data_IF_608876713895
#
_entry.id   IF_608876713895
#
_cell.length_a   1.000
_cell.length_b   1.000
_cell.length_c   1.000
_cell.angle_alpha   90.00
_cell.angle_beta   90.00
_cell.angle_gamma   90.00
#
_symmetry.space_group_name_H-M   'P 1'
#
loop_
_entity.id
_entity.type
_entity.pdbx_description
1 polymer ?
#
# COMPACT_ATOMS: atom_id res chain seq x y z
N UNK A 1 -20.97 -3.09 -11.56
CA UNK A 1 -19.95 -3.03 -10.54
C UNK A 1 -20.13 -1.40 -9.41
N UNK A 2 -20.33 -2.10 -8.08
CA UNK A 2 -20.75 -1.04 -7.12
C UNK A 2 -19.25 -0.84 -5.94
N UNK A 3 -18.91 0.38 -5.63
CA UNK A 3 -18.00 0.67 -4.64
C UNK A 3 -18.90 0.25 -3.17
N UNK A 4 -18.00 -0.63 -2.30
CA UNK A 4 -18.40 -1.03 -1.56
C UNK A 4 -18.23 -0.08 0.37
N UNK A 5 -19.18 0.15 0.74
CA UNK A 5 -19.38 1.26 1.98
C UNK A 5 -18.36 0.55 3.38
N UNK A 6 -18.60 1.53 4.29
CA UNK A 6 -17.96 1.74 5.66
C UNK A 6 -18.40 0.15 6.20
N UNK A 7 -19.77 0.11 6.66
CA UNK A 7 -20.75 -1.07 6.91
C UNK A 7 -20.16 -2.53 6.52
N UNK A 8 -19.97 -2.99 4.69
CA UNK A 8 -19.86 -3.85 4.11
C UNK A 8 -17.89 -4.30 4.25
N UNK A 9 -17.36 -3.00 4.52
CA UNK A 9 -16.10 -3.12 4.54
C UNK A 9 -15.06 -3.63 5.78
N UNK A 10 -16.04 -3.17 7.25
CA UNK A 10 -16.39 -3.93 8.19
C UNK A 10 -16.91 -5.22 8.65
N UNK A 11 -17.89 -5.99 7.39
CA UNK A 11 -18.07 -7.03 7.85
C UNK A 11 -17.49 -7.82 6.88
N UNK A 12 -16.85 -7.27 5.73
CA UNK A 12 -15.67 -8.14 5.74
C UNK A 12 -14.25 -8.33 6.53
N UNK A 13 -13.89 -7.60 7.13
CA UNK A 13 -12.80 -7.50 7.70
C UNK A 13 -12.72 -8.23 9.12
N UNK A 14 -13.76 -8.43 9.89
CA UNK A 14 -14.73 -9.61 10.37
C UNK A 14 -14.50 -11.11 9.90
N UNK A 15 -14.53 -10.94 8.86
CA UNK A 15 -14.14 -12.45 7.42
C UNK A 15 -12.65 -12.71 7.81
N UNK A 16 -11.81 -11.46 7.82
CA UNK A 16 -10.46 -11.45 7.66
C UNK A 16 -9.79 -11.28 6.64
N UNK A 17 -10.70 -9.97 5.77
CA UNK A 17 -10.45 -9.72 4.87
C UNK A 17 -9.37 -8.83 4.60
N UNK A 18 -9.21 -7.58 6.14
CA UNK A 18 -8.34 -6.85 6.34
C UNK A 18 -7.98 -6.87 8.03
N UNK A 19 -6.38 -7.47 8.10
CA UNK A 19 -5.73 -7.77 9.52
C UNK A 19 -4.00 -7.22 9.27
N UNK A 20 -3.95 -5.68 10.62
CA UNK A 20 -5.01 -5.44 11.59
C UNK A 20 -6.35 -4.52 11.07
N UNK A 21 -7.28 -4.41 11.48
CA UNK A 21 -8.46 -3.73 11.19
C UNK A 21 -8.72 -2.69 12.57
N UNK A 22 -9.22 -1.48 11.74
CA UNK A 22 -9.21 -0.10 12.68
C UNK A 22 -10.48 0.07 12.20
N UNK A 23 -11.59 -0.11 12.86
CA UNK A 23 -12.76 -0.08 12.73
C UNK A 23 -13.52 1.13 12.29
N UNK A 24 -12.58 2.18 12.50
CA UNK A 24 -12.89 3.75 12.54
C UNK A 24 -11.58 4.71 12.17
N UNK A 25 -12.28 5.96 11.74
CA UNK A 25 -10.78 6.93 11.30
C UNK A 25 -10.13 7.16 13.11
N UNK A 26 -8.56 6.59 13.04
CA UNK A 26 -7.85 6.93 13.87
C UNK A 26 -7.54 8.26 13.78
N UNK A 27 -7.65 9.35 14.24
CA UNK A 27 -6.84 10.68 14.27
C UNK A 27 -5.45 11.35 15.29
N UNK A 28 -5.65 10.14 15.90
CA UNK A 28 -4.82 10.60 17.62
C UNK A 28 -4.45 9.73 18.30
N UNK A 29 -3.33 9.26 18.59
CA UNK A 29 -2.94 7.88 19.08
C UNK A 29 -3.23 8.14 20.50
N UNK A 30 -2.54 7.25 21.56
CA UNK A 30 -2.14 7.48 23.05
C UNK A 30 -1.26 8.61 23.35
N UNK A 31 -1.58 9.36 24.30
CA UNK A 31 -0.56 10.64 24.93
C UNK A 31 -1.33 11.84 23.88
N UNK A 32 -2.27 11.78 23.11
CA UNK A 32 -2.67 12.63 22.49
C UNK A 32 -2.19 13.26 21.19
N UNK A 33 -1.01 12.23 21.05
CA UNK A 33 -0.21 12.50 19.81
C UNK A 33 -1.39 12.23 18.49
N UNK A 34 -0.74 13.28 17.18
CA UNK A 34 -1.70 13.61 16.69
C UNK A 34 -1.04 12.65 15.19
N UNK A 35 -1.72 11.94 13.94
CA UNK A 35 -1.11 10.89 13.20
C UNK A 35 -1.76 11.47 12.20
N UNK A 36 -1.12 10.93 11.03
CA UNK A 36 -2.08 11.22 9.73
C UNK A 36 -2.79 9.70 9.62
N UNK A 37 -4.15 10.26 9.31
CA UNK A 37 -5.44 9.16 9.49
C UNK A 37 -5.54 7.96 8.81
N UNK A 38 -5.85 6.89 9.35
CA UNK A 38 -5.99 5.97 8.85
C UNK A 38 -7.26 5.05 9.44
N UNK A 39 -7.93 4.06 9.01
CA UNK A 39 -8.85 2.91 9.25
C UNK A 39 -9.72 3.32 8.31
N UNK A 40 -11.08 2.84 8.64
CA UNK A 40 -12.56 2.98 7.58
C UNK A 40 -12.75 4.41 7.44
N UNK A 41 -12.84 4.36 6.22
CA UNK A 41 -13.99 5.82 5.63
C UNK A 41 -15.02 5.12 5.35
N UNK A 42 -15.84 6.31 4.73
CA UNK A 42 -17.30 5.75 4.06
C UNK A 42 -17.24 5.04 2.82
N UNK A 43 -16.29 4.74 2.12
CA UNK A 43 -16.57 3.73 0.98
C UNK A 43 -14.93 3.42 0.40
N UNK A 44 -14.24 3.20 1.86
CA UNK A 44 -12.85 2.77 1.46
C UNK A 44 -12.08 2.35 2.99
N UNK A 45 -10.86 2.05 2.68
CA UNK A 45 -10.12 2.21 4.12
C UNK A 45 -8.57 2.66 4.00
N UNK A 46 -8.37 3.42 4.85
CA UNK A 46 -6.71 4.24 4.73
C UNK A 46 -5.49 3.21 5.70
N UNK A 47 -5.17 2.69 4.49
CA UNK A 47 -3.92 2.01 4.90
C UNK A 47 -2.99 2.52 5.59
N UNK A 48 -2.69 1.78 6.53
CA UNK A 48 -0.91 2.45 7.50
C UNK A 48 0.08 1.76 6.41
N UNK A 49 1.52 2.78 6.68
CA UNK A 49 2.52 2.53 6.20
C UNK A 49 3.52 1.31 7.53
N UNK A 50 4.33 0.39 6.44
CA UNK A 50 5.25 -0.37 7.38
C UNK A 50 6.39 0.12 8.25
N UNK A 51 7.12 -0.21 8.29
CA UNK A 51 8.24 0.62 9.82
C UNK A 51 9.84 0.01 8.74
N UNK A 52 8.98 -0.79 7.66
CA UNK A 52 10.37 -1.11 6.58
C UNK A 52 10.25 -0.33 5.45
N UNK A 53 11.48 -0.20 5.28
CA UNK A 53 11.26 0.64 3.90
C UNK A 53 12.65 -0.11 2.97
N UNK A 54 11.91 0.37 1.80
CA UNK A 54 14.02 -0.12 0.83
C UNK A 54 13.79 1.57 -0.07
N UNK A 55 15.23 2.13 0.19
CA UNK A 55 15.15 3.67 -0.21
C UNK A 55 15.85 3.39 -1.61
N UNK A 56 15.49 3.89 -2.40
CA UNK A 56 16.44 3.97 -3.69
C UNK A 56 17.33 4.54 -4.11
N UNK A 57 18.59 4.05 -4.37
CA UNK A 57 20.08 4.12 -4.58
C UNK A 57 20.66 4.02 -6.10
N UNK A 58 21.18 5.04 -6.63
CA UNK A 58 21.90 4.71 -8.01
C UNK A 58 23.42 4.26 -7.80
N UNK A 59 23.87 3.81 -6.55
CA UNK A 59 25.35 3.62 -6.76
C UNK A 59 25.48 2.63 -7.20
N UNK A 60 25.07 1.32 -7.75
CA UNK A 60 25.25 0.30 -8.60
C UNK A 60 24.74 -0.26 -9.66
N UNK A 61 23.76 0.79 -9.87
CA UNK A 61 22.78 0.77 -11.50
C UNK A 61 23.72 2.01 -12.09
N UNK A 62 23.39 1.88 -13.53
CA UNK A 62 23.66 3.24 -14.80
C UNK A 62 21.80 3.45 -15.29
N UNK A 63 21.08 2.23 -15.06
CA UNK A 63 19.87 2.24 -15.56
C UNK A 63 18.86 1.14 -15.08
N UNK A 64 17.67 1.79 -14.45
CA UNK A 64 16.38 0.94 -13.85
C UNK A 64 15.81 0.16 -14.98
N UNK A 65 16.29 -1.07 -15.13
CA UNK A 65 15.68 -1.76 -16.28
C UNK A 65 14.10 -2.89 -15.27
N UNK A 66 13.33 -2.34 -15.27
CA UNK A 66 12.17 -3.76 -15.02
C UNK A 66 12.28 -5.39 -15.23
N UNK A 67 12.87 -5.50 -16.26
CA UNK A 67 12.68 -6.88 -16.90
C UNK A 67 14.18 -7.22 -16.00
N UNK A 68 15.43 -6.13 -15.64
CA UNK A 68 16.79 -7.04 -15.57
C UNK A 68 17.35 -5.86 -13.56
N UNK A 69 16.23 -5.72 -12.99
CA UNK A 69 16.60 -4.97 -12.00
C UNK A 69 17.41 -5.23 -10.99
N UNK A 70 18.55 -4.57 -10.87
CA UNK A 70 19.56 -5.05 -9.46
C UNK A 70 18.51 -4.79 -8.10
N UNK A 71 19.10 -6.07 -7.34
CA UNK A 71 18.14 -5.67 -5.76
C UNK A 71 19.34 -5.15 -5.04
N UNK A 72 20.51 -4.72 -5.49
CA UNK A 72 21.76 -3.83 -4.72
C UNK A 72 21.16 -2.49 -5.00
N UNK A 73 19.97 -1.91 -5.68
CA UNK A 73 19.85 -0.48 -6.47
C UNK A 73 19.14 0.21 -4.83
N UNK A 74 19.14 -0.56 -4.05
CA UNK A 74 17.72 -0.24 -2.38
C UNK A 74 18.77 -0.88 -0.81
N UNK A 75 18.54 0.10 -0.07
CA UNK A 75 19.13 0.39 0.65
C UNK A 75 17.89 0.26 1.98
N UNK A 76 18.13 -1.14 2.54
CA UNK A 76 16.83 -1.43 3.93
C UNK A 76 17.19 -0.88 5.01
N UNK A 77 15.72 0.08 5.43
CA UNK A 77 15.72 0.93 6.67
C UNK A 77 14.58 0.42 7.23
N UNK A 78 15.01 0.83 8.79
CA UNK A 78 13.33 0.38 9.60
C UNK A 78 13.44 1.37 10.27
N UNK A 79 12.50 1.78 10.54
CA UNK A 79 12.11 2.96 11.68
C UNK A 79 10.75 3.66 11.54
N UNK A 80 10.75 4.19 12.83
CA UNK A 80 9.17 5.51 12.97
C UNK A 80 9.06 6.23 11.05
N UNK A 81 9.73 6.69 10.66
CA UNK A 81 9.46 7.76 9.22
C UNK A 81 10.82 7.00 8.45
N UNK A 82 10.66 7.68 7.50
CA UNK A 82 11.79 7.18 6.44
C UNK A 82 11.92 8.64 5.40
N UNK A 83 12.88 8.87 5.31
CA UNK A 83 13.71 9.93 4.27
C UNK A 83 13.38 9.63 3.16
N UNK A 84 12.47 10.19 2.05
CA UNK A 84 12.78 9.66 0.46
C UNK A 84 13.57 11.08 0.04
N UNK A 85 15.04 10.77 -0.57
CA UNK A 85 15.78 11.20 -1.45
C UNK A 85 15.06 12.24 -2.70
N UNK A 86 15.78 13.54 -2.67
CA UNK A 86 14.69 14.48 -3.97
C UNK A 86 14.54 13.53 -5.03
N UNK A 87 13.38 13.86 -5.95
CA UNK A 87 13.47 13.25 -7.13
C UNK A 87 13.83 11.60 -7.29
N UNK A 88 13.58 10.74 -5.80
CA UNK A 88 13.87 9.78 -5.79
C UNK A 88 12.43 8.58 -5.36
N UNK A 89 12.43 7.40 -5.06
CA UNK A 89 11.12 6.92 -4.75
C UNK A 89 12.13 5.68 -3.63
N UNK A 90 10.86 5.22 -2.53
CA UNK A 90 10.92 3.97 -1.87
C UNK A 90 9.66 3.17 -1.81
N UNK A 91 10.20 2.13 -1.92
CA UNK A 91 9.28 1.33 -1.52
C UNK A 91 9.15 0.40 0.00
N UNK A 92 7.60 0.56 0.44
CA UNK A 92 7.50 0.01 1.76
C UNK A 92 6.34 -1.05 1.18
N UNK A 93 5.54 -1.56 2.94
CA UNK A 93 4.09 -2.30 2.83
C UNK A 93 3.51 -1.72 3.34
N UNK A 94 2.21 -2.36 3.05
CA UNK A 94 0.79 -2.00 3.80
C UNK A 94 1.03 -2.80 5.74
N UNK A 95 0.81 -1.75 6.66
CA UNK A 95 0.74 -2.59 8.45
C UNK A 95 -0.48 -4.28 7.91
N UNK A 96 -1.36 -3.60 7.19
CA UNK A 96 -2.40 -4.61 7.33
C UNK A 96 -2.03 -5.70 5.97
N UNK A 97 -2.43 -6.91 6.50
CA UNK A 97 -2.49 -7.89 5.40
C UNK A 97 -3.89 -8.26 4.56
N UNK A 98 -4.36 -8.11 3.50
CA UNK A 98 -5.39 -8.31 2.69
C UNK A 98 -5.69 -9.61 1.91
N UNK A 99 -7.06 -10.08 2.35
CA UNK A 99 -7.47 -11.08 1.85
C UNK A 99 -8.53 -11.22 0.75
N UNK A 100 -8.63 -10.58 -0.75
CA UNK A 100 -9.80 -10.03 -1.56
C UNK A 100 -10.34 -11.49 -1.33
N UNK A 101 -12.18 -11.37 -1.31
CA UNK A 101 -12.71 -12.08 -1.82
C UNK A 101 -12.80 -12.02 -3.65
N UNK A 102 -12.92 -13.47 -4.17
CA UNK A 102 -13.26 -13.56 -5.40
C UNK A 102 -14.12 -12.64 -6.58
N UNK A 103 -14.84 -11.67 -6.28
CA UNK A 103 -15.75 -11.26 -6.97
C UNK A 103 -15.11 -9.37 -6.38
N UNK A 104 -14.24 -9.07 -5.80
CA UNK A 104 -13.93 -7.94 -4.98
C UNK A 104 -12.20 -7.34 -6.01
N UNK A 105 -12.06 -6.50 -6.90
CA UNK A 105 -11.33 -5.60 -7.14
C UNK A 105 -10.94 -4.66 -6.59
N UNK A 106 -9.60 -4.10 -6.48
CA UNK A 106 -9.05 -3.01 -4.94
C UNK A 106 -8.21 -2.19 -5.85
N UNK A 107 -8.69 -0.82 -5.78
CA UNK A 107 -7.96 0.34 -6.28
C UNK A 107 -7.37 0.89 -5.42
N UNK A 108 -6.10 1.82 -5.22
CA UNK A 108 -5.16 2.26 -4.18
C UNK A 108 -4.84 3.54 -4.37
N UNK A 109 -5.36 4.71 -3.68
CA UNK A 109 -5.32 5.69 -4.22
C UNK A 109 -4.39 6.71 -3.08
N UNK A 110 -3.70 6.99 -3.81
CA UNK A 110 -2.71 8.27 -2.40
C UNK A 110 -3.20 9.23 -1.36
N UNK A 111 -2.70 9.04 -0.24
CA UNK A 111 -3.82 9.93 0.68
C UNK A 111 -3.45 11.52 0.14
N UNK A 112 -4.30 12.57 0.53
CA UNK A 112 -4.44 13.77 0.06
C UNK A 112 -3.13 14.81 0.62
N UNK A 113 -2.99 14.58 2.14
CA UNK A 113 -1.80 14.61 2.73
C UNK A 113 -0.89 14.56 2.45
N UNK A 114 -0.42 13.61 1.88
CA UNK A 114 1.16 12.97 0.77
C UNK A 114 1.16 14.09 -0.42
N UNK A 115 0.02 13.98 -0.81
CA UNK A 115 -0.37 14.05 -2.97
C UNK A 115 -0.10 15.43 -2.23
N UNK A 116 -0.57 16.50 -1.39
CA UNK A 116 -0.48 17.71 -1.50
C UNK A 116 1.31 18.36 -1.18
N UNK A 117 1.77 17.25 -1.06
CA UNK A 117 3.42 17.48 -0.61
C UNK A 117 4.34 16.90 -1.99
N UNK A 118 3.76 16.56 -2.54
CA UNK A 118 4.38 16.39 -3.87
C UNK A 118 4.96 14.25 -3.57
N UNK A 119 4.38 13.84 -2.86
CA UNK A 119 5.14 12.27 -2.56
C UNK A 119 3.35 11.44 -3.11
N UNK A 120 3.62 10.91 -3.93
CA UNK A 120 3.03 10.07 -4.84
C UNK A 120 2.91 8.48 -4.36
N UNK A 121 1.92 8.09 -3.63
CA UNK A 121 1.67 6.72 -3.16
C UNK A 121 1.25 5.96 -4.59
N UNK A 122 2.10 5.37 -5.09
CA UNK A 122 1.30 4.34 -6.20
C UNK A 122 1.17 2.96 -5.89
N UNK A 123 -0.08 1.96 -6.46
CA UNK A 123 0.16 0.89 -5.76
C UNK A 123 -1.26 0.16 -7.15
N UNK A 124 -0.92 -0.68 -8.31
CA UNK A 124 -1.38 -1.23 -9.45
C UNK A 124 -2.81 -1.31 -8.65
N UNK A 125 -3.95 -1.81 -9.28
CA UNK A 125 -4.86 -2.30 -9.04
C UNK A 125 -4.78 -3.77 -8.53
N UNK A 126 -5.34 -4.12 -7.27
CA UNK A 126 -5.05 -5.54 -6.71
C UNK A 126 -6.80 -6.59 -7.39
N UNK A 127 -6.07 -7.41 -7.60
CA UNK A 127 -7.28 -8.18 -8.19
C UNK A 127 -7.75 -9.84 -7.97
N UNK A 128 -8.87 -10.04 -8.09
CA UNK A 128 -9.74 -11.09 -7.20
C UNK A 128 -8.48 -12.05 -6.51
N UNK A 129 -9.48 -12.32 -5.47
CA UNK A 129 -8.49 -13.52 -4.76
C UNK A 129 -7.18 -12.90 -4.44
N UNK A 130 -6.69 -11.94 -4.87
CA UNK A 130 -5.00 -11.34 -4.11
C UNK A 130 -5.09 -11.50 -2.80
N UNK A 131 -3.73 -12.10 -2.09
CA UNK A 131 -3.80 -12.01 -0.93
C UNK A 131 -2.36 -11.84 -0.93
N UNK A 132 -2.00 -10.92 0.15
CA UNK A 132 -0.81 -10.35 0.93
C UNK A 132 -1.09 -8.75 1.97
N UNK A 133 0.39 -8.52 2.46
CA UNK A 133 0.68 -7.19 2.62
C UNK A 133 1.13 -6.19 0.79
N UNK A 134 0.32 -4.65 0.88
CA UNK A 134 0.28 -4.12 -0.41
C UNK A 134 2.21 -3.63 -0.69
N UNK A 135 3.06 -4.17 -1.31
CA UNK A 135 3.86 -3.13 -1.77
C UNK A 135 3.23 -1.42 -2.13
N UNK A 136 3.69 -0.73 -1.03
CA UNK A 136 3.60 0.89 -1.26
C UNK A 136 4.69 1.75 -1.95
N UNK A 137 4.72 2.36 -3.20
CA UNK A 137 5.52 2.40 -4.29
C UNK A 137 4.78 4.57 -3.83
N UNK A 138 6.19 4.90 -2.95
CA UNK A 138 6.51 6.37 -2.55
C UNK A 138 7.80 7.00 -3.51
N UNK A 139 7.01 8.17 -4.39
CA UNK A 139 7.55 9.04 -5.20
C UNK A 139 7.98 9.97 -5.00
N UNK A 140 9.08 11.01 -4.42
CA UNK A 140 9.18 12.09 -3.75
C UNK A 140 9.58 12.92 -5.54
N UNK A 141 8.21 13.76 -5.41
CA UNK A 141 8.85 14.75 -7.20
C UNK A 141 9.53 16.32 -6.88
N UNK A 142 9.74 16.25 -5.71
CA UNK A 142 9.95 17.61 -4.96
C UNK A 142 11.77 17.60 -4.89
N UNK A 143 12.07 18.88 -5.37
CA UNK A 143 13.68 18.82 -5.08
C UNK A 143 14.09 18.70 -3.92
N UNK A 144 13.54 18.85 -2.50
CA UNK A 144 13.43 18.48 -0.95
C UNK A 144 13.45 17.05 -0.75
N UNK A 145 13.96 16.51 0.10
CA UNK A 145 14.64 15.87 0.80
C UNK A 145 12.51 15.25 1.51
N UNK A 146 11.30 14.73 1.10
CA UNK A 146 10.56 14.17 1.88
C UNK A 146 10.45 12.71 3.03
N UNK A 147 9.23 13.20 4.00
CA UNK A 147 9.27 12.72 4.82
C UNK A 147 7.98 11.60 4.76
N UNK A 148 8.32 10.39 4.95
CA UNK A 148 6.94 9.70 4.88
C UNK A 148 6.77 8.62 6.62
N UNK A 149 5.67 8.61 7.39
CA UNK A 149 5.85 7.93 8.35
C UNK A 149 5.39 6.65 8.23
N UNK A 150 6.08 5.79 9.50
CA UNK A 150 5.67 4.49 9.36
C UNK A 150 4.08 4.47 10.71
N UNK A 151 3.83 3.35 10.67
CA UNK A 151 2.22 3.27 11.14
C UNK A 151 1.08 4.05 11.42
N UNK A 152 1.68 5.08 10.26
CA UNK A 152 0.41 6.43 10.05
C UNK A 152 -0.60 6.17 8.83
N UNK A 153 -1.43 6.69 8.38
CA UNK A 153 -2.14 6.55 7.08
C UNK A 153 -1.36 6.72 5.53
N UNK A 154 -1.15 6.21 5.05
CA UNK A 154 -0.24 6.82 3.61
C UNK A 154 -1.29 6.56 1.92
N UNK A 155 -2.42 5.98 1.97
CA UNK A 155 -2.92 5.55 1.23
C UNK A 155 -4.61 5.24 1.70
N UNK A 156 -5.70 5.48 0.20
CA UNK A 156 -6.81 4.52 0.88
C UNK A 156 -7.23 3.30 -0.44
N UNK A 157 -7.29 2.23 0.19
CA UNK A 157 -8.65 1.64 -0.60
C UNK A 157 -9.67 1.61 -0.61
N UNK A 158 -10.31 1.24 -1.90
CA UNK A 158 -11.47 1.66 -2.46
C UNK A 158 -11.50 -0.04 -2.93
N UNK A 159 -12.77 -0.48 -2.56
CA UNK A 159 -13.60 -1.79 -2.99
C UNK A 159 -14.39 -1.57 -3.65
N UNK A 160 -14.22 -2.15 -5.11
CA UNK A 160 -15.80 -2.80 -6.03
C UNK A 160 -15.83 -4.03 -6.21
N UNK A 161 -17.13 -4.46 -6.14
CA UNK A 161 -17.78 -5.26 -6.26
C UNK A 161 -18.17 -5.45 -8.17
N UNK A 162 -17.62 -6.73 -8.87
CA UNK A 162 -18.04 -7.16 -9.70
C UNK A 162 -19.70 -8.22 -9.74
N UNK A 163 -20.71 -7.56 -10.78
CA UNK A 163 -21.49 -7.97 -11.32
C UNK A 163 -21.88 -9.76 -11.30
N UNK A 164 -20.80 -10.29 -11.81
CA UNK A 164 -20.58 -11.59 -12.13
C UNK A 164 -18.81 -11.88 -11.30
N UNK A 165 -18.69 -13.44 -11.04
CA UNK A 165 -17.43 -14.03 -10.88
C UNK A 165 -16.86 -13.77 -12.43
N UNK A 166 -15.37 -13.51 -12.28
CA UNK A 166 -14.13 -13.82 -12.91
C UNK A 166 -14.13 -15.18 -13.27
N UNK A 167 -13.96 -15.46 -14.62
CA UNK A 167 -13.32 -17.10 -14.66
C UNK A 167 -12.15 -17.55 -13.97
N UNK A 168 -11.02 -16.51 -14.22
CA UNK A 168 -9.62 -17.18 -13.76
C UNK A 168 -9.43 -15.84 -12.73
N UNK A 169 -9.15 -15.71 -11.62
CA UNK A 169 -8.47 -14.77 -10.23
C UNK A 169 -7.50 -14.88 -10.80
N UNK A 170 -6.77 -13.80 -9.76
CA UNK A 170 -5.36 -13.87 -9.64
C UNK A 170 -4.51 -14.89 -8.97
N UNK A 171 -5.57 -15.80 -8.24
CA UNK A 171 -4.64 -16.83 -7.77
C UNK A 171 -4.88 -17.91 -8.30
N UNK A 172 -5.61 -18.05 -9.32
CA UNK A 172 -5.73 -19.18 -10.06
C UNK A 172 -4.80 -19.00 -11.10
N UNK A 173 -4.11 -17.78 -11.83
CA UNK A 173 -3.33 -17.86 -12.52
C UNK A 173 -2.28 -17.86 -11.82
N UNK A 174 -2.06 -18.07 -10.68
CA UNK A 174 -0.36 -18.05 -9.73
C UNK A 174 0.44 -16.80 -9.59
N UNK A 175 -0.42 -15.57 -9.31
CA UNK A 175 0.10 -14.35 -9.73
C UNK A 175 0.92 -13.97 -8.86
N UNK A 176 2.17 -13.76 -9.56
CA UNK A 176 4.07 -13.42 -8.90
C UNK A 176 3.99 -13.03 -7.55
N UNK A 177 3.13 -11.97 -7.39
CA UNK A 177 2.56 -11.16 -5.79
C UNK A 177 2.01 -11.69 -5.03
N UNK A 178 1.35 -13.54 -5.41
CA UNK A 178 0.60 -13.76 -4.33
C UNK A 178 0.95 -14.22 -3.17
N UNK A 179 0.54 -14.04 -2.06
CA UNK A 179 1.08 -14.20 -0.56
C UNK A 179 2.26 -13.72 -0.07
N UNK A 180 2.38 -12.46 -0.49
CA UNK A 180 3.53 -11.58 -0.20
C UNK A 180 3.58 -11.39 1.46
N UNK A 181 4.46 -11.74 1.81
CA UNK A 181 4.82 -11.12 3.35
C UNK A 181 6.02 -10.04 3.85
N UNK A 182 6.56 -9.14 2.51
CA UNK A 182 7.66 -8.48 3.23
C UNK A 182 7.42 -7.70 1.52
N UNK A 183 8.51 -6.49 1.46
CA UNK A 183 8.29 -5.55 0.60
C UNK A 183 9.06 -6.48 -0.57
N UNK A 184 8.24 -6.70 -1.54
CA UNK A 184 8.45 -6.82 -3.16
C UNK A 184 9.24 -6.06 -3.94
N UNK A 185 10.48 -6.54 -4.52
CA UNK A 185 11.12 -5.49 -6.17
C UNK A 185 10.46 -6.22 -6.97
N UNK A 186 10.82 -5.45 -8.39
CA UNK A 186 10.33 -6.36 -9.73
C UNK A 186 10.80 -7.30 -10.10
N UNK A 187 9.73 -7.87 -10.52
CA UNK A 187 9.83 -9.33 -10.76
C UNK A 187 9.30 -9.05 -12.27
N UNK A 188 10.10 -10.01 -13.47
CA UNK A 188 9.95 -9.80 -15.02
C UNK A 188 8.64 -10.80 -15.02
#
# INVERSE_FOLDING_TARGET
MAIKSDRWIAEQAAAGMIEPFAEAQVRTVEEGKKVISYGVSSYGYDVRCAPEFKVFTNLNSTVVDPKNFDPGSFVDVEGDHCIIPPNSFVLSRTLEYFRLPRRIMTICVGKSTYARCGIIVNVTPLEPEWEGHVTLEFSNTTPLPAKTYANEGVAQMLFFESDEDCEVSYKDRGGKYQGQTGIRVPKA
#
